data_IF_654560014807
#
_entry.id   IF_654560014807
#
_cell.length_a   1.000
_cell.length_b   1.000
_cell.length_c   1.000
_cell.angle_alpha   90.00
_cell.angle_beta   90.00
_cell.angle_gamma   90.00
#
_symmetry.space_group_name_H-M   'P 1'
#
loop_
_entity.id
_entity.type
_entity.pdbx_description
1 polymer ?
#
# COMPACT_ATOMS: atom_id res chain seq x y z
N UNK A 1 -15.46 10.05 -8.05
CA UNK A 1 -14.95 9.45 -6.98
C UNK A 1 -14.55 8.09 -7.62
N UNK A 2 -13.15 7.72 -6.78
CA UNK A 2 -12.28 6.61 -7.00
C UNK A 2 -12.21 6.26 -5.85
N UNK A 3 -12.38 4.91 -6.03
CA UNK A 3 -12.08 3.71 -4.94
C UNK A 3 -10.89 2.72 -4.90
N UNK A 4 -9.70 2.93 -4.60
CA UNK A 4 -8.90 1.27 -4.97
C UNK A 4 -8.83 0.42 -3.74
N UNK A 5 -9.19 -0.83 -3.98
CA UNK A 5 -9.38 -1.72 -3.00
C UNK A 5 -8.69 -2.40 -2.90
N UNK A 6 -7.45 -3.07 -2.51
CA UNK A 6 -7.00 -3.93 -2.49
C UNK A 6 -7.61 -5.60 -1.70
N UNK A 7 -7.55 -6.03 -1.96
CA UNK A 7 -8.57 -7.59 -1.71
C UNK A 7 -7.64 -8.63 -1.49
N UNK A 8 -7.46 -8.94 -0.07
CA UNK A 8 -6.40 -10.58 0.00
C UNK A 8 -7.01 -11.45 0.98
N UNK A 9 -6.61 -12.20 1.02
CA UNK A 9 -6.80 -13.41 1.90
C UNK A 9 -6.11 -13.21 3.48
N UNK A 10 -6.74 -13.64 4.56
CA UNK A 10 -5.94 -13.66 6.19
C UNK A 10 -4.38 -14.05 5.99
N UNK A 11 -4.04 -14.51 5.01
CA UNK A 11 -2.88 -15.25 4.40
C UNK A 11 -2.20 -13.98 3.70
N UNK A 12 -2.15 -12.99 3.67
CA UNK A 12 -1.98 -11.36 3.09
C UNK A 12 -1.87 -11.91 1.20
N UNK A 13 -2.39 -13.36 0.57
CA UNK A 13 -1.95 -13.35 -0.85
C UNK A 13 -3.30 -12.58 -1.40
N UNK A 14 -3.09 -11.88 -2.20
CA UNK A 14 -4.04 -10.96 -2.92
C UNK A 14 -5.37 -12.22 -3.67
N UNK A 15 -6.31 -11.74 -3.69
CA UNK A 15 -7.28 -12.26 -4.48
C UNK A 15 -7.79 -11.11 -6.11
N UNK A 16 -7.14 -12.63 -7.04
CA UNK A 16 -7.21 -12.04 -8.43
C UNK A 16 -8.65 -12.34 -9.04
N UNK A 17 -8.45 -11.93 -10.12
CA UNK A 17 -9.90 -12.16 -11.16
C UNK A 17 -11.45 -12.03 -10.19
N UNK A 18 -11.69 -11.00 -9.53
CA UNK A 18 -12.83 -10.25 -9.16
C UNK A 18 -13.63 -9.63 -10.22
N UNK A 19 -14.90 -9.99 -10.41
CA UNK A 19 -15.49 -8.80 -11.15
C UNK A 19 -16.56 -7.75 -10.38
N UNK A 20 -16.91 -7.08 -11.49
CA UNK A 20 -17.56 -5.77 -10.63
C UNK A 20 -18.75 -6.45 -9.80
N UNK A 21 -19.34 -7.34 -10.13
CA UNK A 21 -20.54 -8.55 -9.36
C UNK A 21 -20.18 -8.73 -8.08
N UNK A 22 -18.56 -8.99 -7.81
CA UNK A 22 -18.16 -9.33 -6.80
C UNK A 22 -18.24 -8.05 -5.42
N UNK A 23 -18.01 -7.11 -5.99
CA UNK A 23 -18.16 -5.89 -5.11
C UNK A 23 -19.73 -4.82 -4.74
N UNK A 24 -19.84 -4.79 -3.43
CA UNK A 24 -20.85 -4.17 -3.46
C UNK A 24 -20.59 -2.66 -2.64
N UNK A 25 -20.56 -1.49 -3.21
CA UNK A 25 -19.93 -0.09 -2.32
C UNK A 25 -21.25 0.44 -2.28
N UNK A 26 -20.79 1.14 -0.85
CA UNK A 26 -21.93 2.25 -0.27
C UNK A 26 -21.04 3.56 0.21
N UNK A 27 -21.94 4.88 0.32
CA UNK A 27 -21.21 6.05 0.55
C UNK A 27 -22.02 6.19 1.38
N UNK A 28 -22.06 7.16 2.83
CA UNK A 28 -22.53 6.66 4.26
C UNK A 28 -24.14 6.03 3.95
N UNK A 29 -24.03 4.51 3.77
CA UNK A 29 -24.97 3.58 3.78
C UNK A 29 -25.56 3.48 2.63
N UNK A 30 -25.54 4.64 1.62
CA UNK A 30 -26.39 4.09 0.64
C UNK A 30 -25.70 3.52 -0.74
N UNK A 31 -26.08 2.49 -1.02
CA UNK A 31 -25.54 1.75 -2.71
C UNK A 31 -25.25 2.82 -3.54
N UNK A 32 -24.19 2.46 -3.93
CA UNK A 32 -23.20 3.47 -5.06
C UNK A 32 -23.33 2.17 -6.30
N UNK A 33 -23.49 3.15 -7.48
CA UNK A 33 -23.32 2.02 -8.86
C UNK A 33 -21.75 2.49 -9.49
N UNK A 34 -21.17 1.41 -9.78
CA UNK A 34 -19.91 1.36 -10.30
C UNK A 34 -20.06 2.21 -12.04
N UNK A 35 -19.60 3.36 -12.44
CA UNK A 35 -19.47 3.62 -13.68
C UNK A 35 -18.86 3.30 -14.70
N UNK A 36 -16.94 2.83 -13.53
CA UNK A 36 -15.70 2.10 -13.89
C UNK A 36 -15.35 0.73 -13.25
N UNK A 37 -14.53 -0.03 -13.57
CA UNK A 37 -13.84 -1.24 -12.72
C UNK A 37 -12.50 -1.38 -13.74
N UNK A 38 -12.03 -1.48 -12.94
CA UNK A 38 -10.65 -2.13 -13.57
C UNK A 38 -9.81 -2.25 -12.33
N UNK A 39 -8.57 -4.01 -12.73
CA UNK A 39 -7.47 -3.94 -11.81
C UNK A 39 -6.19 -3.42 -12.41
N UNK A 40 -5.70 -2.77 -11.07
CA UNK A 40 -4.11 -2.26 -11.78
C UNK A 40 -3.41 -2.81 -12.82
N UNK A 41 -2.97 -3.98 -13.12
CA UNK A 41 -2.47 -4.48 -13.89
C UNK A 41 -3.26 -4.47 -15.52
N UNK A 42 -3.92 -4.14 -15.21
CA UNK A 42 -5.37 -3.83 -17.05
C UNK A 42 -5.71 -2.06 -17.03
N UNK A 43 -5.46 -1.19 -16.02
CA UNK A 43 -5.81 0.16 -15.49
C UNK A 43 -4.91 0.92 -16.52
N UNK A 44 -5.60 1.75 -17.39
CA UNK A 44 -4.90 3.19 -17.68
C UNK A 44 -3.89 4.20 -16.45
N UNK A 45 -4.43 4.04 -15.45
CA UNK A 45 -4.14 4.19 -14.08
C UNK A 45 -2.99 4.04 -13.74
N UNK A 46 -2.03 5.34 -13.78
CA UNK A 46 -0.22 4.88 -13.47
C UNK A 46 -0.17 4.48 -11.40
N UNK A 47 0.69 3.81 -11.07
CA UNK A 47 1.25 3.38 -9.86
C UNK A 47 2.06 3.98 -9.33
N UNK A 48 2.43 5.46 -8.64
CA UNK A 48 3.62 5.74 -7.91
C UNK A 48 3.98 5.13 -6.30
N UNK A 49 4.92 4.34 -6.56
CA UNK A 49 5.73 3.36 -5.68
C UNK A 49 6.57 4.25 -4.78
N UNK A 50 6.78 4.99 -3.68
CA UNK A 50 8.52 4.94 -2.44
C UNK A 50 8.24 3.73 -2.03
N UNK A 51 9.56 3.02 -2.15
CA UNK A 51 10.36 2.30 -1.20
C UNK A 51 10.91 2.95 -0.36
N UNK A 52 10.45 3.24 0.69
CA UNK A 52 11.81 3.93 1.99
C UNK A 52 12.21 2.58 2.44
N UNK A 53 13.65 2.57 2.81
CA UNK A 53 14.69 2.18 3.45
C UNK A 53 15.30 2.48 4.19
N UNK A 54 14.77 1.92 5.72
CA UNK A 54 16.17 2.28 6.61
C UNK A 54 17.91 1.82 6.70
N UNK A 55 18.32 2.47 6.69
CA UNK A 55 19.75 2.47 6.36
C UNK A 55 20.60 2.88 7.76
N UNK A 56 20.47 2.68 8.49
CA UNK A 56 20.48 2.91 10.13
C UNK A 56 21.60 2.47 10.63
N UNK A 57 22.41 2.72 11.24
CA UNK A 57 23.68 1.70 12.16
C UNK A 57 23.26 0.38 12.51
N UNK A 58 21.98 0.22 12.94
CA UNK A 58 21.11 -0.97 13.47
C UNK A 58 21.17 -2.00 12.54
N UNK A 59 20.99 -1.30 11.44
CA UNK A 59 20.52 -2.07 10.01
C UNK A 59 21.66 -3.08 9.65
N UNK A 60 23.21 -2.51 10.14
CA UNK A 60 24.11 -3.40 9.79
C UNK A 60 24.11 -5.02 9.66
N UNK A 61 24.55 -5.43 8.56
CA UNK A 61 24.98 -6.94 8.45
C UNK A 61 23.66 -7.55 7.84
N UNK A 62 23.29 -8.58 8.59
CA UNK A 62 22.12 -9.62 7.82
C UNK A 62 20.82 -8.28 7.73
N UNK A 63 20.40 -7.32 8.80
CA UNK A 63 19.39 -7.24 8.22
C UNK A 63 19.62 -6.11 7.16
N UNK A 64 20.28 -5.36 6.90
CA UNK A 64 20.10 -4.21 5.75
C UNK A 64 20.27 -5.63 4.22
N UNK A 65 21.15 -6.38 4.22
CA UNK A 65 21.32 -7.34 3.46
C UNK A 65 20.03 -8.35 2.68
N UNK A 66 19.02 -8.22 4.03
CA UNK A 66 17.84 -9.39 3.29
C UNK A 66 16.90 -8.39 3.22
N UNK A 67 16.90 -6.49 3.64
CA UNK A 67 16.32 -5.77 3.62
C UNK A 67 16.51 -5.14 1.67
N UNK A 68 18.03 -5.18 1.47
CA UNK A 68 18.22 -5.04 -0.47
C UNK A 68 17.71 -6.39 -0.73
N UNK A 69 17.89 -7.45 -0.51
CA UNK A 69 16.70 -8.70 -1.19
C UNK A 69 15.19 -8.77 -1.24
N UNK A 70 14.56 -8.01 -0.04
CA UNK A 70 13.81 -8.20 -0.09
C UNK A 70 12.71 -6.82 -0.83
N UNK A 71 13.78 -5.36 -0.84
CA UNK A 71 13.55 -4.62 -2.07
C UNK A 71 13.49 -4.90 -3.92
N UNK A 72 14.77 -5.68 -4.18
CA UNK A 72 14.87 -6.33 -5.16
C UNK A 72 13.48 -7.18 -5.42
N UNK A 73 13.43 -8.25 -4.74
CA UNK A 73 12.18 -9.21 -4.82
C UNK A 73 10.79 -8.42 -5.44
N UNK A 74 10.76 -7.23 -4.75
CA UNK A 74 9.58 -6.44 -4.45
C UNK A 74 9.56 -5.64 -6.62
N UNK A 75 10.80 -5.02 -5.83
CA UNK A 75 10.59 -4.77 -8.12
C UNK A 75 10.63 -5.32 -8.61
N UNK A 76 11.02 -6.53 -8.67
CA UNK A 76 10.32 -7.64 -9.25
C UNK A 76 8.94 -7.89 -9.89
N UNK A 77 8.29 -7.35 -9.11
CA UNK A 77 6.90 -7.68 -9.53
C UNK A 77 6.31 -6.68 -9.74
N UNK A 78 6.83 -5.11 -10.04
CA UNK A 78 6.51 -4.08 -10.76
C UNK A 78 6.24 -4.58 -12.16
N UNK A 79 5.53 -3.86 -12.46
CA UNK A 79 5.16 -3.86 -14.60
C UNK A 79 5.77 -2.63 -14.52
N UNK A 80 4.89 -2.65 -16.45
CA UNK A 80 5.53 -1.14 -17.28
C UNK A 80 5.04 -0.17 -16.64
N UNK A 81 3.91 0.29 -16.29
CA UNK A 81 2.60 1.27 -15.95
C UNK A 81 3.04 1.80 -14.15
N UNK A 82 3.67 1.34 -13.53
CA UNK A 82 4.43 0.98 -12.01
C UNK A 82 5.73 2.12 -11.97
N UNK A 83 5.71 3.54 -11.39
CA UNK A 83 6.58 4.45 -10.84
C UNK A 83 7.18 4.06 -9.75
N UNK A 84 8.69 3.43 -9.56
CA UNK A 84 9.12 3.41 -8.32
C UNK A 84 10.05 4.45 -7.71
N UNK A 85 10.04 5.14 -6.55
CA UNK A 85 11.30 6.02 -6.25
C UNK A 85 11.68 5.27 -5.01
N UNK A 86 13.26 5.12 -5.15
CA UNK A 86 13.60 4.58 -3.50
C UNK A 86 14.45 6.01 -2.68
N UNK A 87 13.86 5.88 -1.48
CA UNK A 87 14.10 6.60 -0.57
C UNK A 87 15.27 5.76 0.49
N UNK A 88 15.91 6.53 0.58
CA UNK A 88 17.19 5.83 1.79
C UNK A 88 16.53 6.84 3.30
N UNK A 89 16.76 6.20 4.44
CA UNK A 89 16.63 7.10 5.13
C UNK A 89 17.53 6.13 6.88
N UNK A 90 18.55 7.40 7.00
CA UNK A 90 19.17 7.42 8.72
C UNK A 90 18.71 8.37 9.19
N UNK A 91 19.68 9.68 9.86
CA UNK A 91 19.51 11.00 10.28
C UNK A 91 18.87 11.56 9.21
N UNK A 92 19.65 11.59 7.95
CA UNK A 92 18.86 12.17 6.89
C UNK A 92 17.79 11.01 6.11
N UNK A 93 17.25 11.65 5.30
CA UNK A 93 16.66 11.26 4.11
C UNK A 93 17.33 11.54 2.52
N UNK A 94 17.13 10.74 1.68
CA UNK A 94 17.91 10.72 0.75
C UNK A 94 16.82 9.62 -0.82
N UNK A 95 16.61 10.58 -1.88
CA UNK A 95 16.17 9.84 -3.14
C UNK A 95 18.00 9.10 -3.48
N UNK A 96 17.71 7.96 -3.42
CA UNK A 96 18.64 7.31 -4.31
C UNK A 96 18.86 7.00 -5.28
N UNK A 97 17.20 6.72 -6.13
CA UNK A 97 16.60 6.37 -7.24
C UNK A 97 15.65 6.84 -7.43
N UNK A 98 15.88 8.21 -8.49
CA UNK A 98 14.52 8.99 -8.54
C UNK A 98 12.91 8.01 -9.14
N UNK A 99 12.05 8.90 -9.21
CA UNK A 99 10.53 8.05 -9.88
C UNK A 99 10.85 7.85 -11.00
N UNK A 100 10.66 6.42 -11.13
CA UNK A 100 10.33 6.52 -12.55
C UNK A 100 10.08 4.72 -12.95
N UNK A 101 10.56 4.01 -14.12
CA UNK A 101 10.31 2.64 -14.34
C UNK A 101 11.31 1.91 -13.97
N UNK A 102 11.02 0.98 -13.27
CA UNK A 102 11.93 -0.37 -12.96
C UNK A 102 12.84 -0.53 -13.53
N UNK A 103 14.46 0.23 -13.28
CA UNK A 103 15.33 -0.69 -13.92
C UNK A 103 16.82 -1.41 -12.75
N UNK A 104 17.56 -1.59 -13.97
CA UNK A 104 19.24 -1.95 -13.25
C UNK A 104 19.86 -0.88 -12.56
N UNK A 105 19.58 0.69 -12.76
CA UNK A 105 20.69 1.73 -11.94
C UNK A 105 19.60 1.66 -10.24
N UNK A 106 18.30 1.77 -10.40
CA UNK A 106 17.54 1.53 -9.59
C UNK A 106 18.06 -0.10 -7.96
N UNK A 107 17.84 -1.26 -8.45
CA UNK A 107 18.74 -2.33 -8.56
C UNK A 107 20.34 -2.10 -7.72
N UNK A 108 20.87 -1.55 -8.48
CA UNK A 108 22.15 -1.21 -8.20
C UNK A 108 22.46 0.43 -6.92
N UNK A 109 21.54 1.18 -6.86
CA UNK A 109 21.35 2.09 -5.83
C UNK A 109 20.92 1.39 -4.95
N UNK A 110 19.96 0.07 -4.61
CA UNK A 110 19.94 -0.81 -3.51
C UNK A 110 21.22 -1.52 -3.02
N UNK A 111 21.93 -2.18 -3.75
CA UNK A 111 22.59 -2.76 -3.58
C UNK A 111 23.60 -2.27 -2.81
N UNK A 112 24.24 -0.45 -3.14
CA UNK A 112 25.32 -0.16 -2.57
C UNK A 112 24.93 0.83 -1.46
N UNK A 113 23.90 0.22 -0.96
CA UNK A 113 23.40 0.86 0.71
C UNK A 113 24.21 0.74 1.63
N UNK A 114 24.51 1.65 2.31
CA UNK A 114 25.50 1.02 3.64
C UNK A 114 24.70 1.54 4.59
N UNK A 115 25.25 1.07 5.97
CA UNK A 115 24.43 1.61 7.23
C UNK A 115 25.42 2.67 8.09
N UNK A 116 24.19 3.41 7.88
CA UNK A 116 24.66 5.12 8.65
C UNK A 116 24.28 5.46 10.01
N UNK A 117 24.46 6.68 10.56
CA UNK A 117 23.93 7.14 11.70
C UNK A 117 22.88 6.70 12.29
N UNK A 118 21.63 7.76 13.15
CA UNK A 118 20.63 7.30 13.57
C UNK A 118 19.38 6.85 12.53
N UNK A 119 18.39 6.98 13.30
CA UNK A 119 17.06 6.74 12.77
C UNK A 119 15.59 7.81 12.71
N UNK A 120 15.66 8.35 11.85
CA UNK A 120 14.50 9.33 11.26
C UNK A 120 13.41 9.04 10.42
N UNK A 121 12.47 7.66 10.77
CA UNK A 121 11.91 7.22 9.42
C UNK A 121 10.81 8.03 8.90
N UNK A 122 10.24 9.20 10.07
CA UNK A 122 9.28 10.11 9.47
C UNK A 122 9.71 10.96 8.45
N UNK A 123 11.46 11.55 8.54
CA UNK A 123 11.79 12.09 7.80
C UNK A 123 12.06 11.52 6.22
N UNK A 124 11.97 10.47 6.10
CA UNK A 124 12.14 9.68 5.26
C UNK A 124 10.71 9.49 4.42
N UNK A 125 9.67 8.98 5.13
CA UNK A 125 8.21 8.89 4.48
C UNK A 125 8.04 10.69 4.09
N UNK A 126 8.37 12.02 4.50
CA UNK A 126 8.24 13.32 4.22
C UNK A 126 8.82 13.08 2.63
N UNK A 127 10.42 12.89 2.97
CA UNK A 127 10.97 13.03 1.63
C UNK A 127 10.22 12.26 0.32
N UNK A 128 9.52 10.82 1.43
CA UNK A 128 8.92 10.13 -0.61
C UNK A 128 7.60 10.72 -0.81
N UNK A 129 6.90 11.48 0.22
CA UNK A 129 6.05 11.94 0.01
C UNK A 129 6.02 13.59 -0.76
N UNK A 130 6.93 13.77 -0.75
CA UNK A 130 7.54 14.96 -1.48
C UNK A 130 8.24 14.56 -3.03
N UNK A 131 8.48 13.70 -3.01
CA UNK A 131 8.53 13.21 -4.58
C UNK A 131 8.27 12.60 -5.30
N UNK A 132 6.70 11.80 -4.82
CA UNK A 132 5.44 11.17 -5.13
C UNK A 132 4.88 12.24 -5.24
N UNK A 133 4.74 13.57 -5.04
CA UNK A 133 4.16 14.75 -5.35
C UNK A 133 2.94 14.79 -4.74
N UNK A 134 1.83 16.08 -5.90
CA UNK A 134 0.63 15.21 -5.67
C UNK A 134 -0.57 15.29 -6.79
N UNK A 135 0.15 14.76 -7.85
CA UNK A 135 -0.69 14.52 -9.18
C UNK A 135 -2.28 13.73 -8.96
N UNK A 136 -3.15 14.06 -9.44
CA UNK A 136 -4.83 13.32 -9.13
C UNK A 136 -5.04 12.06 -9.82
N UNK A 137 -4.05 12.18 -10.86
CA UNK A 137 -4.45 10.93 -11.93
C UNK A 137 -3.57 9.58 -11.81
N UNK A 138 -2.27 9.73 -10.63
CA UNK A 138 -1.34 9.18 -10.02
C UNK A 138 -1.97 8.46 -8.78
N UNK A 139 -2.23 7.06 -8.66
CA UNK A 139 -2.70 6.19 -7.46
C UNK A 139 -1.11 5.97 -6.78
N UNK A 140 -1.02 6.37 -5.60
CA UNK A 140 0.33 6.13 -4.46
C UNK A 140 0.40 5.85 -3.50
N UNK A 141 0.99 5.27 -3.25
CA UNK A 141 1.73 4.14 -1.92
C UNK A 141 2.82 4.49 -1.28
N UNK A 142 2.99 4.40 -0.14
CA UNK A 142 4.40 4.48 0.51
C UNK A 142 4.20 2.91 0.88
N UNK A 143 6.35 2.22 0.72
CA UNK A 143 6.37 0.67 1.67
C UNK A 143 7.48 1.14 2.34
N UNK A 144 7.57 1.08 3.47
CA UNK A 144 8.49 1.65 5.02
C UNK A 144 8.99 0.63 5.59
N UNK A 145 9.83 0.44 5.51
CA UNK A 145 11.11 -0.88 6.30
C UNK A 145 11.89 -0.34 7.39
N UNK A 146 11.95 -0.50 8.53
CA UNK A 146 12.57 -0.27 9.69
C UNK A 146 13.05 -1.57 10.60
N UNK A 147 14.34 -1.32 11.54
CA UNK A 147 14.79 -2.17 12.47
C UNK A 147 14.95 -1.65 13.46
N UNK A 148 14.75 -0.34 13.85
CA UNK A 148 14.15 0.48 14.90
C UNK A 148 12.75 1.49 15.47
N UNK A 149 13.48 2.07 16.30
CA UNK A 149 12.52 3.19 17.10
C UNK A 149 13.05 4.75 16.31
N UNK A 150 12.21 5.67 15.65
CA UNK A 150 12.61 6.67 15.17
C UNK A 150 12.89 7.47 16.04
N UNK A 151 14.48 7.89 16.11
CA UNK A 151 14.63 9.08 16.98
C UNK A 151 14.25 10.15 17.36
N UNK A 152 15.19 11.39 17.45
CA UNK A 152 14.73 12.67 17.30
C UNK A 152 14.81 13.03 15.54
N UNK A 153 13.50 13.36 15.97
CA UNK A 153 12.54 13.86 14.26
C UNK A 153 12.18 15.59 14.16
N UNK A 154 12.02 15.83 12.95
CA UNK A 154 11.27 17.40 12.98
C UNK A 154 9.75 16.83 12.94
N UNK A 155 9.24 15.53 12.40
CA UNK A 155 8.33 15.59 12.47
C UNK A 155 7.79 14.39 13.66
N UNK A 156 6.35 13.88 13.50
CA UNK A 156 5.75 13.28 14.46
C UNK A 156 4.58 12.24 13.57
N UNK A 157 4.49 11.21 14.72
CA UNK A 157 3.71 10.20 13.88
C UNK A 157 2.20 10.91 13.33
N UNK A 158 1.63 11.17 14.25
CA UNK A 158 0.17 12.19 14.18
C UNK A 158 0.61 13.41 13.11
N UNK A 159 1.22 13.98 12.84
CA UNK A 159 1.37 14.74 11.35
C UNK A 159 1.81 14.25 10.41
N UNK A 160 2.94 12.87 10.25
CA UNK A 160 2.82 11.81 9.44
C UNK A 160 2.01 11.47 9.05
N UNK A 161 0.81 10.87 10.02
CA UNK A 161 -0.62 10.64 9.41
C UNK A 161 -0.88 11.23 8.29
N UNK A 162 -1.30 12.63 9.20
CA UNK A 162 -2.14 13.61 8.89
C UNK A 162 -2.19 14.28 7.27
N UNK A 163 -0.39 14.30 7.07
CA UNK A 163 -0.26 14.57 5.60
C UNK A 163 -0.59 13.26 5.01
N UNK A 164 -0.26 11.89 5.11
CA UNK A 164 -0.61 10.48 4.35
C UNK A 164 -1.88 11.11 3.97
N UNK A 165 -2.65 10.95 4.89
CA UNK A 165 -4.44 10.91 4.77
C UNK A 165 -4.60 12.43 4.17
N UNK A 166 -4.20 13.27 4.24
CA UNK A 166 -4.38 14.63 3.56
C UNK A 166 -3.77 14.64 2.00
N UNK A 167 -2.79 13.73 1.52
CA UNK A 167 -2.03 13.05 0.59
C UNK A 167 -3.11 12.19 -0.39
N UNK A 168 -3.98 11.51 0.31
CA UNK A 168 -4.30 10.10 0.06
C UNK A 168 -3.31 9.15 -0.13
N UNK A 169 -2.51 9.08 0.77
CA UNK A 169 -1.25 8.19 0.79
C UNK A 169 -1.38 7.17 1.51
N UNK A 170 -1.42 5.92 1.09
CA UNK A 170 -1.66 4.65 2.47
C UNK A 170 -0.35 4.22 2.65
N UNK A 171 0.66 3.96 3.57
CA UNK A 171 1.54 3.52 3.97
C UNK A 171 1.24 1.99 4.73
N UNK A 172 2.33 1.19 3.70
CA UNK A 172 2.87 -0.63 4.43
C UNK A 172 3.78 -0.51 5.73
N UNK A 173 3.90 -0.42 6.72
CA UNK A 173 4.95 -0.60 7.41
C UNK A 173 5.12 -1.80 7.36
N UNK A 174 6.57 -2.50 7.39
CA UNK A 174 7.22 -3.62 7.92
C UNK A 174 8.22 -3.04 8.56
N UNK A 175 8.17 -3.66 9.72
CA UNK A 175 9.13 -3.61 10.77
C UNK A 175 9.82 -4.90 11.25
N UNK A 176 11.17 -4.91 11.27
CA UNK A 176 11.80 -5.73 11.45
C UNK A 176 12.73 -5.70 13.35
N UNK A 177 12.60 -7.08 13.48
CA UNK A 177 13.27 -7.19 15.23
C UNK A 177 12.49 -6.03 16.18
N UNK A 178 13.31 -5.51 16.58
CA UNK A 178 12.49 -4.63 18.18
C UNK A 178 11.97 -3.02 17.66
N UNK A 179 10.60 -3.15 17.21
CA UNK A 179 10.91 -1.82 16.36
C UNK A 179 9.20 -1.38 17.76
N UNK A 180 8.64 -0.08 17.50
CA UNK A 180 7.59 0.83 17.93
C UNK A 180 6.54 -0.10 16.94
N UNK A 181 6.26 -1.09 17.28
CA UNK A 181 4.91 -1.77 16.92
C UNK A 181 3.40 -1.48 16.47
N UNK A 182 3.14 -0.69 17.97
CA UNK A 182 2.05 0.64 18.24
C UNK A 182 2.03 1.69 17.21
N UNK A 183 3.19 2.11 17.04
CA UNK A 183 3.58 3.54 16.40
C UNK A 183 3.34 3.07 15.01
N UNK A 184 4.03 2.33 14.03
CA UNK A 184 3.72 1.29 12.94
C UNK A 184 2.44 0.96 12.38
N UNK A 185 1.74 0.47 13.45
CA UNK A 185 0.47 -0.02 12.81
C UNK A 185 -0.34 0.92 12.70
N UNK A 186 -0.53 1.93 13.76
CA UNK A 186 -1.23 2.99 14.16
C UNK A 186 -0.69 3.68 12.78
N UNK A 187 0.38 4.12 11.94
CA UNK A 187 1.07 4.64 10.81
C UNK A 187 -0.09 4.17 9.90
N UNK A 188 -0.08 2.77 9.63
CA UNK A 188 -0.43 1.90 8.31
C UNK A 188 -1.68 2.02 8.37
N UNK A 189 -2.86 1.95 9.71
CA UNK A 189 -3.79 1.62 9.82
C UNK A 189 -4.82 2.63 9.48
N UNK A 190 -4.50 3.90 10.06
CA UNK A 190 -5.15 5.40 10.22
C UNK A 190 -4.64 6.18 8.52
N UNK A 191 -3.70 5.32 7.58
CA UNK A 191 -3.67 5.54 6.10
C UNK A 191 -4.36 4.65 5.55
N UNK A 192 -4.70 3.97 5.56
CA UNK A 192 -4.76 2.83 4.55
C UNK A 192 -4.87 1.50 4.45
N UNK A 193 -2.72 1.89 4.69
CA UNK A 193 -2.08 0.42 4.57
C UNK A 193 -2.41 -0.89 5.33
N UNK A 194 -0.99 -1.56 5.43
CA UNK A 194 -1.07 -2.80 6.70
C UNK A 194 0.26 -2.64 6.87
N UNK A 195 0.25 -3.20 8.36
CA UNK A 195 1.51 -3.65 8.53
C UNK A 195 1.99 -4.79 8.92
N UNK A 196 3.24 -5.33 8.75
CA UNK A 196 4.06 -6.44 8.41
C UNK A 196 4.95 -6.54 9.73
N UNK A 197 5.18 -7.60 10.53
CA UNK A 197 6.27 -7.76 11.67
C UNK A 197 6.56 -9.06 11.27
N UNK A 198 7.70 -9.58 10.30
CA UNK A 198 7.95 -10.68 10.21
C UNK A 198 8.70 -10.99 11.74
N UNK A 199 8.69 -12.63 11.99
CA UNK A 199 9.13 -13.27 12.99
C UNK A 199 10.95 -13.32 13.06
N UNK A 200 11.28 -13.62 11.47
CA UNK A 200 12.89 -13.89 10.93
C UNK A 200 12.74 -12.84 9.98
N UNK A 201 14.21 -12.23 10.21
CA UNK A 201 14.77 -11.49 8.55
C UNK A 201 14.26 -12.08 7.26
N UNK A 202 14.47 -13.91 7.31
CA UNK A 202 14.55 -14.41 5.71
C UNK A 202 12.82 -14.48 5.60
N UNK A 203 11.85 -14.03 6.26
CA UNK A 203 10.94 -14.02 5.81
C UNK A 203 10.83 -12.63 4.78
N UNK A 204 11.40 -11.37 4.88
CA UNK A 204 11.57 -10.04 4.68
C UNK A 204 11.39 -10.22 2.99
N UNK A 205 11.82 -11.20 2.90
CA UNK A 205 11.34 -11.24 0.83
C UNK A 205 9.76 -11.60 0.39
N UNK A 206 9.71 -12.90 1.32
CA UNK A 206 8.34 -13.12 0.88
C UNK A 206 7.47 -12.10 1.32
N UNK A 207 7.36 -11.32 2.07
CA UNK A 207 6.22 -10.36 2.35
C UNK A 207 6.36 -9.24 1.28
N UNK A 208 8.06 -8.78 0.79
CA UNK A 208 7.66 -8.09 -0.24
C UNK A 208 7.23 -7.99 -1.32
N UNK A 209 7.68 -9.75 -1.64
CA UNK A 209 7.02 -9.92 -3.26
C UNK A 209 5.24 -10.36 -2.75
N UNK A 210 4.85 -10.54 -1.72
CA UNK A 210 3.29 -10.63 -1.30
C UNK A 210 3.34 -8.90 -1.25
N UNK A 211 3.63 -7.67 -0.99
CA UNK A 211 3.60 -6.74 -1.26
C UNK A 211 3.40 -6.25 -2.60
N UNK A 212 4.23 -6.71 -3.30
CA UNK A 212 4.47 -6.11 -4.54
C UNK A 212 3.12 -6.65 -5.62
N UNK A 213 2.95 -8.31 -5.36
CA UNK A 213 1.81 -8.97 -5.73
C UNK A 213 0.31 -8.63 -5.68
N UNK A 214 0.18 -7.64 -3.85
CA UNK A 214 -1.06 -6.77 -3.77
C UNK A 214 -1.20 -5.68 -4.16
N UNK A 215 -0.06 -4.98 -4.53
CA UNK A 215 -0.61 -3.14 -5.14
C UNK A 215 -0.49 -4.01 -6.76
N UNK A 216 0.52 -4.74 -7.19
CA UNK A 216 -0.37 -5.11 -8.46
C UNK A 216 -1.98 -5.05 -8.67
N UNK A 217 -2.85 -6.25 -7.62
CA UNK A 217 -3.85 -6.57 -7.52
C UNK A 217 -5.26 -5.88 -7.03
N UNK A 218 -4.61 -4.53 -7.42
CA UNK A 218 -5.52 -3.72 -6.92
C UNK A 218 -6.49 -3.35 -7.53
N UNK A 219 -7.74 -3.20 -7.20
CA UNK A 219 -9.23 -2.81 -7.89
C UNK A 219 -9.78 -1.64 -8.11
N UNK A 220 -9.40 -0.68 -8.47
CA UNK A 220 -10.34 0.53 -9.29
C UNK A 220 -12.04 0.79 -9.36
N UNK A 221 -12.46 1.29 -8.09
CA UNK A 221 -14.09 1.34 -8.25
C UNK A 221 -14.12 2.41 -8.76
N UNK A 222 -14.69 3.14 -9.94
CA UNK A 222 -15.53 4.33 -10.38
C UNK A 222 -16.59 4.24 -9.79
N UNK A 223 -17.13 5.53 -9.12
CA UNK A 223 -18.49 6.22 -9.15
C UNK A 223 -18.70 7.34 -8.95
N UNK A 224 -20.19 7.71 -9.45
CA UNK A 224 -20.59 9.00 -8.59
C UNK A 224 -21.14 9.25 -7.62
N UNK A 225 -20.74 9.96 -6.85
CA UNK A 225 -21.20 10.58 -5.50
C UNK A 225 -22.36 11.44 -5.52
N UNK A 226 -23.07 10.51 -4.24
CA UNK A 226 -24.50 11.23 -4.03
C UNK A 226 -24.84 12.47 -3.61
N UNK A 227 -23.21 12.66 -2.56
CA UNK A 227 -23.53 13.82 -1.92
C UNK A 227 -23.21 15.16 -2.73
N UNK A 228 -23.48 16.40 -2.82
CA UNK A 228 -23.74 17.61 -2.98
C UNK A 228 -22.27 18.37 -3.34
N UNK A 229 -21.56 19.09 -3.73
CA UNK A 229 -20.03 19.29 -3.79
C UNK A 229 -20.11 20.35 -2.63
N UNK A 230 -21.10 21.02 -2.05
CA UNK A 230 -20.54 21.79 -1.25
C UNK A 230 -20.94 20.87 0.10
N UNK A 231 -21.03 19.60 0.38
CA UNK A 231 -21.76 19.22 1.26
C UNK A 231 -20.16 18.46 2.38
N UNK A 232 -19.41 19.72 2.60
CA UNK A 232 -18.35 19.53 3.17
C UNK A 232 -18.61 19.14 4.28
N UNK A 233 -17.27 18.08 5.00
CA UNK A 233 -17.46 16.90 6.38
C UNK A 233 -16.95 15.40 5.82
N UNK A 234 -17.14 14.80 6.77
CA UNK A 234 -16.85 13.18 6.31
C UNK A 234 -17.72 12.62 5.45
N UNK A 235 -16.91 11.48 5.03
CA UNK A 235 -17.62 10.76 4.02
C UNK A 235 -17.53 9.23 4.55
N UNK A 236 -18.56 8.39 4.68
CA UNK A 236 -18.00 7.04 5.03
C UNK A 236 -18.23 5.84 4.00
N UNK A 237 -16.78 5.75 3.49
CA UNK A 237 -17.07 4.43 2.19
C UNK A 237 -16.87 3.04 2.64
N UNK A 238 -17.77 2.63 2.64
CA UNK A 238 -17.47 0.57 2.21
C UNK A 238 -17.33 0.16 1.10
N UNK A 239 -16.83 -0.89 1.06
CA UNK A 239 -16.28 -2.04 0.32
C UNK A 239 -16.76 -3.40 0.93
N UNK A 240 -17.37 -3.58 0.29
CA UNK A 240 -17.94 -5.47 0.81
C UNK A 240 -17.75 -6.05 -0.38
N UNK A 241 -16.89 -6.91 -0.28
CA UNK A 241 -16.21 -7.87 -0.81
C UNK A 241 -16.53 -10.01 -0.26
N UNK A 242 -17.83 -10.28 -1.81
CA UNK A 242 -18.04 -11.83 -1.36
C UNK A 242 -18.57 -12.18 -0.08
N UNK A 243 -18.80 -10.99 0.46
CA UNK A 243 -19.45 -10.88 2.42
C UNK A 243 -18.25 -10.04 3.53
N UNK A 244 -16.93 -10.28 3.19
CA UNK A 244 -15.86 -9.50 3.74
C UNK A 244 -15.91 -8.34 3.54
N UNK A 245 -15.73 -7.17 4.18
CA UNK A 245 -16.29 -5.42 4.26
C UNK A 245 -15.00 -4.72 5.36
N UNK A 246 -14.37 -3.71 4.35
CA UNK A 246 -13.56 -3.09 4.95
C UNK A 246 -14.46 -1.14 5.03
N UNK A 247 -14.56 -0.50 5.61
CA UNK A 247 -15.11 0.76 5.82
C UNK A 247 -14.02 2.22 6.25
N UNK A 248 -14.16 3.20 5.24
CA UNK A 248 -12.98 3.84 6.28
C UNK A 248 -13.35 5.49 5.95
N UNK A 249 -13.52 6.37 6.63
CA UNK A 249 -14.33 7.76 6.94
C UNK A 249 -13.33 8.61 6.32
N UNK A 250 -13.49 9.75 5.16
CA UNK A 250 -12.66 10.33 4.63
C UNK A 250 -13.26 11.76 4.77
N UNK A 251 -12.70 12.99 4.77
CA UNK A 251 -12.87 14.32 4.28
C UNK A 251 -12.95 14.07 2.29
N UNK A 252 -14.80 14.87 2.95
CA UNK A 252 -15.39 15.09 1.15
C UNK A 252 -15.47 16.56 1.19
N UNK A 253 -16.14 16.86 0.02
CA UNK A 253 -15.56 16.32 -1.23
C UNK A 253 -13.62 16.63 -0.94
N UNK A 254 -13.49 15.43 -1.98
CA UNK A 254 -12.26 15.44 -2.60
C UNK A 254 -12.22 14.44 -3.62
N UNK A 255 -11.11 15.03 -4.33
CA UNK A 255 -10.76 14.51 -5.92
C UNK A 255 -10.26 13.41 -6.02
N UNK A 256 -9.39 13.03 -4.69
CA UNK A 256 -8.21 11.52 -4.86
C UNK A 256 -8.70 10.31 -4.76
N UNK A 257 -8.30 9.78 -5.38
CA UNK A 257 -8.64 8.40 -4.68
C UNK A 257 -8.78 8.06 -3.64
N UNK A 258 -9.42 7.05 -2.80
CA UNK A 258 -9.71 6.77 -1.88
C UNK A 258 -8.92 4.68 -1.80
N UNK A 259 -8.38 4.57 -0.28
CA UNK A 259 -7.64 3.53 -0.34
C UNK A 259 -8.91 2.80 0.98
N UNK A 260 -8.81 1.23 0.76
CA UNK A 260 -9.40 0.51 1.40
C UNK A 260 -8.81 -1.19 1.47
N UNK A 261 -8.87 -1.73 2.16
CA UNK A 261 -8.06 -3.29 2.70
C UNK A 261 -9.06 -3.96 2.73
N UNK A 262 -9.81 -5.23 1.83
CA UNK A 262 -10.98 -5.45 2.18
C UNK A 262 -9.90 -7.20 2.49
N UNK A 263 -9.83 -7.46 3.58
CA UNK A 263 -9.44 -9.21 3.77
C UNK A 263 -11.18 -9.84 4.01
N UNK A 264 -10.53 -11.06 3.44
CA UNK A 264 -11.54 -12.56 2.82
C UNK A 264 -10.94 -13.77 3.53
N UNK A 265 -11.31 -14.13 5.06
CA UNK A 265 -11.04 -15.40 5.52
C UNK A 265 -10.73 -16.52 4.23
N UNK A 266 -9.52 -17.35 4.40
CA UNK A 266 -9.57 -18.37 3.62
C UNK A 266 -10.03 -19.22 3.28
N UNK A 267 -10.60 -19.19 4.74
CA UNK A 267 -12.17 -20.41 4.10
C UNK A 267 -12.88 -20.22 3.57
N UNK A 268 -13.48 -19.04 3.27
CA UNK A 268 -14.38 -18.33 2.47
C UNK A 268 -13.87 -18.62 1.17
N UNK A 269 -12.89 -18.25 0.77
CA UNK A 269 -12.12 -18.46 -0.62
C UNK A 269 -12.74 -20.03 -1.72
N UNK A 270 -12.61 -21.31 -0.81
CA UNK A 270 -12.54 -22.35 -1.21
C UNK A 270 -14.02 -22.92 -1.55
N UNK A 271 -14.60 -21.99 -0.58
CA UNK A 271 -16.32 -22.09 -0.94
C UNK A 271 -16.71 -21.97 -2.36
N UNK A 272 -16.08 -20.40 -3.02
CA UNK A 272 -16.67 -20.14 -4.28
C UNK A 272 -15.36 -20.64 -5.56
N UNK A 273 -14.92 -21.27 -5.57
CA UNK A 273 -14.11 -22.01 -6.12
C UNK A 273 -15.21 -23.39 -7.02
N UNK A 274 -15.85 -23.83 -6.04
CA UNK A 274 -16.47 -25.05 -5.61
C UNK A 274 -18.05 -24.89 -6.81
N UNK A 275 -18.59 -23.55 -6.19
CA UNK A 275 -19.59 -23.30 -6.92
C UNK A 275 -19.46 -22.99 -8.50
N UNK A 276 -18.47 -22.22 -8.75
CA UNK A 276 -17.78 -22.04 -10.16
C UNK A 276 -17.85 -22.93 -11.00
N UNK A 277 -17.39 -24.35 -10.28
CA UNK A 277 -17.02 -25.51 -11.17
C UNK A 277 -18.46 -26.21 -10.99
N UNK A 278 -19.01 -26.33 -10.11
CA UNK A 278 -20.50 -27.08 -10.36
C UNK A 278 -21.45 -26.30 -11.31
N UNK A 279 -21.50 -25.09 -11.49
CA UNK A 279 -22.12 -24.24 -12.91
C UNK A 279 -21.71 -24.66 -14.04
N UNK A 280 -20.58 -24.53 -14.34
CA UNK A 280 -19.73 -25.28 -15.63
C UNK A 280 -20.04 -26.93 -15.74
N UNK A 281 -20.16 -27.67 -14.48
CA UNK A 281 -20.36 -28.92 -15.05
C UNK A 281 -21.70 -29.21 -15.72
N UNK A 282 -23.04 -28.11 -15.06
CA UNK A 282 -24.64 -28.39 -14.95
C UNK A 282 -24.98 -27.35 -17.03
N UNK A 283 -23.69 -27.14 -17.01
CA UNK A 283 -24.08 -26.33 -18.46
C UNK A 283 -23.42 -27.43 -19.73
N UNK A 284 -23.25 -28.49 -19.86
CA UNK A 284 -23.08 -29.64 -20.70
C UNK A 284 -24.21 -30.39 -20.97
#
# INVERSE_FOLDING_TARGET
MVVAALVSGDDHRPVTGLRPSDFALREDGKPQRLSRFAEARSSDMPLGIALVIDNSGSMSGAPLENAKQAAEAFLDEMGNDEQVVVVRFDHEARVIAPLGPVDESMREAIRKLEPAGGTDMYLGMHEALEVLGTDLETFRVVVALTDGRTGQSAYSLDGTIATCRERAVPVFTVGLGDVDVPGLSRLADETGGRFFHPENPEDLEEIYRILGEQLNSIYFLKYSSNRMRWDAGTADIEVEVRGATDSHSFQAPSERARFLTVVIPTSLLGLFILVSVILVIRRR
#
